data_IF_929323441440
#
_entry.id   IF_929323441440
#
_cell.length_a   1.000
_cell.length_b   1.000
_cell.length_c   1.000
_cell.angle_alpha   90.00
_cell.angle_beta   90.00
_cell.angle_gamma   90.00
#
_symmetry.space_group_name_H-M   'P 1'
#
loop_
_entity.id
_entity.type
_entity.pdbx_description
1 polymer ?
#
# COMPACT_ATOMS: atom_id res chain seq x y z
N UNK A 1 -56.34 -21.33 55.34
CA UNK A 1 -55.14 -20.27 55.25
C UNK A 1 -53.76 -21.47 54.64
N UNK A 2 -53.61 -22.27 53.34
CA UNK A 2 -52.97 -22.63 52.72
C UNK A 2 -52.52 -22.44 50.88
N UNK A 3 -52.79 -21.40 50.94
CA UNK A 3 -52.76 -21.08 49.23
C UNK A 3 -51.86 -19.63 49.21
N UNK A 4 -50.99 -19.11 49.87
CA UNK A 4 -50.48 -17.82 50.08
C UNK A 4 -48.84 -18.08 50.62
N UNK A 5 -48.38 -19.52 50.61
CA UNK A 5 -46.77 -19.74 50.35
C UNK A 5 -46.04 -20.16 49.20
N UNK A 6 -46.78 -20.73 48.26
CA UNK A 6 -46.14 -21.17 47.11
C UNK A 6 -46.07 -20.03 45.80
N UNK A 7 -46.44 -18.75 46.26
CA UNK A 7 -46.06 -17.97 44.86
C UNK A 7 -44.89 -16.47 45.26
N UNK A 8 -44.48 -16.78 46.24
CA UNK A 8 -43.60 -16.57 46.68
C UNK A 8 -42.16 -16.59 46.46
N UNK A 9 -41.96 -18.02 46.54
CA UNK A 9 -40.95 -19.07 45.81
C UNK A 9 -40.32 -18.90 44.40
N UNK A 10 -41.87 -18.90 43.91
CA UNK A 10 -41.88 -19.10 42.31
C UNK A 10 -41.55 -17.60 41.63
N UNK A 11 -42.04 -16.58 42.57
CA UNK A 11 -41.52 -15.03 42.34
C UNK A 11 -39.83 -14.62 42.40
N UNK A 12 -39.48 -15.52 43.61
CA UNK A 12 -37.91 -15.10 43.51
C UNK A 12 -36.89 -16.02 42.38
N UNK A 13 -37.79 -17.21 42.60
CA UNK A 13 -37.01 -17.73 41.33
C UNK A 13 -37.42 -17.61 39.76
N UNK A 14 -37.84 -16.21 39.27
CA UNK A 14 -38.47 -15.61 38.16
C UNK A 14 -37.12 -14.48 38.26
N UNK A 15 -37.31 -13.77 39.17
CA UNK A 15 -36.23 -12.99 39.50
C UNK A 15 -34.98 -12.91 39.42
N UNK A 16 -34.38 -14.08 40.10
CA UNK A 16 -33.50 -14.55 40.17
C UNK A 16 -32.45 -15.29 38.40
N UNK A 17 -33.55 -15.97 37.84
CA UNK A 17 -33.57 -15.78 36.32
C UNK A 17 -33.33 -14.76 35.47
N UNK A 18 -34.01 -13.44 35.74
CA UNK A 18 -33.77 -12.27 35.11
C UNK A 18 -32.78 -11.80 35.64
N UNK A 19 -32.26 -11.68 36.44
CA UNK A 19 -30.96 -11.06 37.03
C UNK A 19 -29.93 -11.99 36.64
N UNK A 20 -29.71 -13.06 36.19
CA UNK A 20 -28.81 -14.35 35.46
C UNK A 20 -29.04 -14.10 34.06
N UNK A 21 -29.59 -13.22 33.23
CA UNK A 21 -30.21 -13.40 32.44
C UNK A 21 -29.27 -11.39 31.88
N UNK A 22 -29.71 -10.64 32.97
CA UNK A 22 -29.23 -9.66 32.68
C UNK A 22 -27.88 -9.37 33.16
N UNK A 23 -27.50 -10.15 33.85
CA UNK A 23 -26.14 -10.41 34.13
C UNK A 23 -25.17 -10.70 32.89
N UNK A 24 -25.95 -12.00 32.66
CA UNK A 24 -25.02 -12.29 31.46
C UNK A 24 -25.29 -11.58 29.51
N UNK A 25 -26.44 -10.92 29.49
CA UNK A 25 -26.27 -9.48 28.73
C UNK A 25 -25.51 -8.28 28.86
N UNK A 26 -25.20 -7.97 30.39
CA UNK A 26 -24.40 -7.13 30.61
C UNK A 26 -22.60 -7.28 30.11
N UNK A 27 -22.48 -9.19 30.65
CA UNK A 27 -21.21 -9.68 30.29
C UNK A 27 -20.97 -9.75 29.03
N UNK A 28 -21.44 -10.26 28.23
CA UNK A 28 -21.69 -10.22 26.77
C UNK A 28 -21.34 -8.65 26.19
N UNK A 29 -22.08 -7.57 26.52
CA UNK A 29 -22.25 -6.50 26.12
C UNK A 29 -20.36 -5.51 26.46
N UNK A 30 -19.79 -5.97 27.68
CA UNK A 30 -18.59 -5.51 28.25
C UNK A 30 -17.58 -5.92 27.40
N UNK A 31 -18.13 -7.40 26.73
CA UNK A 31 -16.88 -8.37 26.12
C UNK A 31 -16.81 -7.91 25.14
N UNK A 32 -17.93 -7.13 24.11
CA UNK A 32 -18.51 -6.39 22.91
C UNK A 32 -17.59 -5.13 23.00
N UNK A 33 -17.37 -4.49 23.93
CA UNK A 33 -17.02 -3.26 24.50
C UNK A 33 -15.66 -3.29 24.53
N UNK A 34 -15.08 -4.46 25.19
CA UNK A 34 -13.71 -4.74 25.29
C UNK A 34 -12.95 -5.34 23.84
N UNK A 35 -13.95 -5.87 22.86
CA UNK A 35 -13.00 -6.33 21.58
C UNK A 35 -13.37 -5.39 20.96
N UNK A 36 -13.95 -4.01 20.85
CA UNK A 36 -14.02 -3.26 20.06
C UNK A 36 -12.84 -2.14 20.47
N UNK A 37 -12.12 -2.19 22.12
CA UNK A 37 -11.18 -1.41 22.47
C UNK A 37 -9.90 -1.62 22.21
N UNK A 38 -9.90 -3.22 21.50
CA UNK A 38 -8.65 -3.94 21.33
C UNK A 38 -8.31 -2.95 19.40
N UNK A 39 -7.32 -1.98 19.90
CA UNK A 39 -7.22 -1.42 18.91
C UNK A 39 -6.43 -1.55 17.79
N UNK A 40 -6.06 -1.65 16.37
CA UNK A 40 -6.06 -2.27 15.26
C UNK A 40 -4.46 -2.04 16.09
N UNK A 41 -3.29 -3.45 15.67
CA UNK A 41 -2.66 -3.85 16.00
C UNK A 41 -1.14 -2.76 15.14
N UNK A 42 -1.19 -1.72 15.60
CA UNK A 42 -0.33 -0.54 14.80
C UNK A 42 0.86 -1.08 14.95
N UNK A 43 1.75 -1.21 13.38
CA UNK A 43 3.33 -1.42 12.89
C UNK A 43 3.45 0.09 11.89
N UNK A 44 4.52 0.19 12.70
CA UNK A 44 5.82 1.60 11.74
C UNK A 44 7.03 1.13 11.29
N UNK A 45 6.38 1.27 9.91
CA UNK A 45 7.60 1.20 8.85
C UNK A 45 8.76 2.10 8.27
N UNK A 46 10.10 2.06 8.77
CA UNK A 46 10.72 2.59 7.98
C UNK A 46 12.01 2.52 7.68
N UNK A 47 12.57 2.88 7.13
CA UNK A 47 13.84 2.75 6.01
C UNK A 47 15.20 2.65 6.91
N UNK A 48 16.29 1.78 5.89
CA UNK A 48 17.33 1.68 6.62
C UNK A 48 17.31 0.86 7.75
N UNK A 49 18.34 1.30 8.98
CA UNK A 49 18.92 0.90 10.52
C UNK A 49 18.23 0.91 11.53
N UNK A 50 17.84 1.93 11.28
CA UNK A 50 16.03 2.27 11.82
C UNK A 50 14.86 1.43 11.77
N UNK A 51 14.62 1.09 10.37
CA UNK A 51 13.50 0.18 9.94
C UNK A 51 13.82 -0.98 10.32
N UNK A 52 15.01 -1.98 10.24
CA UNK A 52 15.49 -3.14 10.83
C UNK A 52 15.01 -3.29 12.34
N UNK A 53 15.80 -2.03 12.73
CA UNK A 53 15.61 -2.18 14.54
C UNK A 53 14.04 -1.85 14.89
N UNK A 54 13.47 -0.94 14.15
CA UNK A 54 11.64 -0.64 14.46
C UNK A 54 11.19 -2.18 14.64
N UNK A 55 11.24 -2.88 13.07
CA UNK A 55 10.96 -4.08 12.78
C UNK A 55 11.17 -5.41 13.28
N UNK A 56 12.19 -5.53 14.12
CA UNK A 56 12.81 -6.34 15.29
C UNK A 56 12.19 -5.90 16.71
N UNK A 57 12.11 -4.73 17.09
CA UNK A 57 11.49 -4.61 18.23
C UNK A 57 10.10 -4.48 18.54
N UNK A 58 9.56 -4.62 17.05
CA UNK A 58 7.65 -4.79 16.70
C UNK A 58 7.57 -5.81 16.82
N UNK A 59 8.69 -7.20 16.95
CA UNK A 59 8.17 -8.65 16.53
C UNK A 59 8.13 -8.93 15.50
N UNK A 60 8.61 -8.26 14.26
CA UNK A 60 8.13 -9.60 12.84
C UNK A 60 9.05 -10.48 13.23
N UNK A 61 8.50 -11.62 12.36
CA UNK A 61 9.34 -12.75 11.74
C UNK A 61 11.05 -12.42 10.61
N UNK A 62 11.98 -12.71 11.28
CA UNK A 62 12.38 -12.79 10.50
C UNK A 62 13.11 -13.70 9.66
N UNK A 63 13.32 -13.40 8.55
CA UNK A 63 13.88 -14.81 7.28
C UNK A 63 15.13 -14.25 6.68
N UNK A 64 16.43 -15.00 6.95
CA UNK A 64 17.48 -15.13 6.36
C UNK A 64 17.35 -15.50 4.98
N UNK A 65 17.96 -15.47 4.11
CA UNK A 65 18.11 -16.17 3.00
C UNK A 65 19.89 -16.17 2.65
N UNK A 66 20.33 -17.39 2.25
CA UNK A 66 21.82 -17.72 1.76
C UNK A 66 22.76 -16.76 1.42
N UNK A 67 21.98 -16.04 0.08
CA UNK A 67 22.32 -14.74 -0.83
C UNK A 67 22.34 -13.69 -0.12
N UNK A 68 22.46 -13.13 1.13
CA UNK A 68 22.30 -12.09 2.00
C UNK A 68 21.26 -11.25 2.23
N UNK A 69 20.19 -11.58 1.47
CA UNK A 69 18.84 -11.10 1.52
C UNK A 69 18.18 -11.29 2.64
N UNK A 70 17.30 -10.72 3.43
CA UNK A 70 16.64 -11.05 4.51
C UNK A 70 15.49 -10.53 4.48
N UNK A 71 14.33 -11.00 4.92
CA UNK A 71 12.81 -10.40 5.09
C UNK A 71 12.65 -10.08 6.51
N UNK A 72 11.78 -9.18 6.83
CA UNK A 72 11.01 -8.93 8.27
C UNK A 72 9.37 -9.29 7.96
N UNK A 73 8.63 -9.70 8.42
CA UNK A 73 7.39 -10.36 8.50
C UNK A 73 6.28 -10.15 9.22
N UNK A 74 5.47 -9.62 9.13
CA UNK A 74 3.93 -9.18 9.93
C UNK A 74 3.01 -9.32 9.82
N UNK A 75 1.56 -10.23 9.89
CA UNK A 75 0.32 -10.63 9.83
C UNK A 75 -0.84 -10.26 10.29
N UNK A 76 -1.93 -10.13 10.28
CA UNK A 76 -3.03 -10.39 10.49
C UNK A 76 -3.88 -11.22 9.98
N UNK A 77 -4.20 -12.65 10.55
CA UNK A 77 -5.07 -13.47 10.53
C UNK A 77 -6.71 -13.43 10.65
N UNK A 78 -6.88 -12.44 11.63
CA UNK A 78 -8.02 -12.29 11.68
C UNK A 78 -8.75 -11.51 11.08
N UNK A 79 -10.11 -11.45 9.78
CA UNK A 79 -10.38 -11.21 9.11
C UNK A 79 -11.32 -9.26 9.83
N UNK A 80 -11.61 -9.75 11.17
CA UNK A 80 -12.24 -8.58 11.69
C UNK A 80 -11.22 -7.48 12.70
N UNK A 81 -9.86 -8.05 12.88
CA UNK A 81 -8.69 -7.31 13.07
C UNK A 81 -7.18 -6.60 12.39
N UNK A 82 -7.89 -6.69 11.30
CA UNK A 82 -6.89 -5.83 10.33
C UNK A 82 -6.17 -4.85 10.83
N UNK A 83 -4.57 -4.25 10.69
CA UNK A 83 -3.73 -3.66 10.86
C UNK A 83 -3.93 -2.52 10.51
N UNK A 84 -3.24 -1.65 11.39
CA UNK A 84 -2.67 -0.05 11.15
C UNK A 84 -0.79 0.06 10.64
N UNK A 85 -0.84 0.06 9.51
CA UNK A 85 0.56 0.25 9.28
C UNK A 85 0.80 2.00 8.95
N UNK A 86 1.82 2.68 9.80
CA UNK A 86 2.37 3.63 9.86
C UNK A 86 3.56 4.05 8.96
N UNK A 87 3.56 4.31 7.63
CA UNK A 87 4.52 4.68 6.42
C UNK A 87 5.34 5.64 7.32
N UNK A 88 6.91 6.15 7.74
CA UNK A 88 7.38 7.49 8.54
C UNK A 88 8.61 7.96 7.57
N UNK A 89 8.58 8.72 7.15
CA UNK A 89 8.85 9.89 6.14
C UNK A 89 9.17 11.21 5.97
N UNK A 90 9.00 11.78 7.20
CA UNK A 90 8.92 13.58 7.36
C UNK A 90 7.72 13.66 7.30
N UNK A 91 7.53 14.63 6.51
CA UNK A 91 6.09 15.23 5.33
C UNK A 91 5.72 14.02 4.64
N UNK A 92 6.29 13.10 4.24
CA UNK A 92 5.61 12.26 3.09
C UNK A 92 5.40 11.35 3.91
N UNK A 93 5.00 11.36 5.27
CA UNK A 93 4.81 9.90 6.08
C UNK A 93 3.00 9.37 5.55
N UNK A 94 2.27 8.63 5.87
CA UNK A 94 1.00 8.02 5.75
C UNK A 94 0.58 7.02 6.51
N UNK A 95 -0.54 6.49 6.99
CA UNK A 95 -1.56 5.67 7.19
C UNK A 95 -2.29 4.74 6.71
N UNK A 96 -1.97 3.23 6.05
CA UNK A 96 -2.71 2.46 5.78
C UNK A 96 -3.47 1.66 7.05
N UNK A 97 -5.15 1.99 6.75
CA UNK A 97 -5.99 0.88 7.57
C UNK A 97 -5.83 -0.41 6.70
N UNK A 98 -6.42 -1.11 7.64
CA UNK A 98 -6.91 -2.65 7.04
C UNK A 98 -5.78 -3.60 6.20
N UNK A 99 -4.89 -3.48 6.80
CA UNK A 99 -3.46 -4.15 6.66
C UNK A 99 -3.68 -5.49 6.60
N UNK A 100 -3.32 -6.45 5.96
CA UNK A 100 -3.24 -7.87 6.10
C UNK A 100 -1.93 -8.26 6.25
N UNK A 101 -0.63 -8.41 4.95
CA UNK A 101 0.46 -8.50 5.38
C UNK A 101 1.24 -7.30 5.07
N UNK A 102 2.71 -7.47 5.98
CA UNK A 102 4.03 -6.03 6.03
C UNK A 102 4.83 -6.69 5.87
N UNK A 103 5.49 -6.79 4.65
CA UNK A 103 6.88 -7.65 4.20
C UNK A 103 7.85 -6.23 4.24
N UNK A 104 9.20 -6.67 4.98
CA UNK A 104 10.15 -5.89 4.62
C UNK A 104 11.08 -6.56 4.01
N UNK A 105 12.14 -5.81 3.62
CA UNK A 105 13.11 -7.05 2.30
C UNK A 105 14.44 -5.53 2.87
N UNK A 106 15.54 -6.09 3.04
CA UNK A 106 16.88 -5.88 2.57
C UNK A 106 18.25 -6.41 2.02
N UNK A 107 18.92 -5.98 1.95
CA UNK A 107 20.00 -6.62 1.68
C UNK A 107 21.51 -6.43 2.32
N UNK A 108 22.33 -7.28 2.42
CA UNK A 108 23.55 -7.38 3.51
C UNK A 108 24.55 -6.31 2.88
N UNK A 109 24.39 -6.39 1.13
CA UNK A 109 25.02 -5.32 0.57
C UNK A 109 24.50 -3.66 -0.09
N UNK A 110 23.24 -3.81 0.75
CA UNK A 110 22.66 -2.32 0.10
C UNK A 110 23.46 -0.97 0.90
N UNK A 111 23.21 -0.25 0.05
CA UNK A 111 23.77 1.38 0.37
C UNK A 111 23.57 1.47 1.51
N UNK A 112 22.18 1.67 1.45
CA UNK A 112 22.05 1.95 2.79
C UNK A 112 21.69 1.08 4.66
N UNK A 113 21.77 0.00 4.31
CA UNK A 113 21.88 -0.31 5.20
C UNK A 113 20.51 -1.12 5.76
N UNK A 114 20.47 -2.43 6.23
CA UNK A 114 18.80 -2.16 6.78
C UNK A 114 17.80 -2.20 5.73
N UNK A 115 16.52 -1.96 6.44
CA UNK A 115 15.25 -2.67 4.84
C UNK A 115 14.91 -1.70 4.01
N UNK A 116 15.64 -1.48 2.89
CA UNK A 116 15.52 -0.61 1.24
C UNK A 116 13.95 -1.17 0.27
N UNK A 117 12.71 -2.16 1.07
CA UNK A 117 11.73 -2.03 0.72
C UNK A 117 10.69 -2.69 1.50
N UNK A 118 9.30 -2.28 1.25
CA UNK A 118 8.35 -2.77 1.91
C UNK A 118 7.62 -2.89 1.23
N UNK A 119 6.53 -3.72 1.51
CA UNK A 119 5.34 -4.38 0.56
C UNK A 119 4.17 -4.25 1.85
N UNK A 120 3.13 -3.81 1.63
CA UNK A 120 1.95 -3.72 2.26
C UNK A 120 0.62 -4.40 1.67
N UNK A 121 0.51 -5.43 2.06
CA UNK A 121 -0.96 -5.96 0.93
C UNK A 121 -1.95 -5.49 1.98
N UNK A 122 -3.38 -4.68 1.58
CA UNK A 122 -4.55 -4.24 2.28
C UNK A 122 -5.81 -4.12 1.57
N UNK A 123 -6.84 -4.25 2.58
CA UNK A 123 -8.41 -3.88 2.11
C UNK A 123 -8.36 -2.36 1.77
N UNK A 124 -8.83 -2.05 0.87
CA UNK A 124 -9.48 -0.52 0.80
C UNK A 124 -10.34 0.10 1.39
N UNK A 125 -10.87 -1.12 2.22
CA UNK A 125 -12.36 -1.05 3.13
C UNK A 125 -12.39 -1.95 4.28
N UNK A 126 -12.75 -1.39 5.18
CA UNK A 126 -13.03 -2.35 6.05
C UNK A 126 -13.66 -3.65 5.59
N UNK A 127 -14.87 -3.43 4.62
CA UNK A 127 -16.06 -4.07 4.58
C UNK A 127 -15.33 -4.87 3.49
N UNK A 128 -15.10 -6.67 3.00
CA UNK A 128 -14.49 -7.17 2.75
C UNK A 128 -15.08 -7.08 1.03
N UNK A 129 -16.25 -7.12 0.75
CA UNK A 129 -17.01 -6.86 -0.54
C UNK A 129 -17.70 -5.89 -0.52
N UNK A 130 -17.46 -5.05 -1.51
CA UNK A 130 -17.51 -3.66 -2.04
C UNK A 130 -17.72 -3.70 -3.62
N UNK A 131 -18.42 -2.44 -3.56
CA UNK A 131 -18.75 -2.31 -4.98
C UNK A 131 -17.73 -1.56 -5.80
N UNK A 132 -17.46 -1.42 -7.18
CA UNK A 132 -16.93 -0.68 -8.24
C UNK A 132 -16.64 0.51 -7.67
N UNK A 133 -17.59 1.26 -7.62
CA UNK A 133 -17.79 2.94 -7.07
C UNK A 133 -17.34 3.01 -5.53
N UNK A 134 -17.23 1.82 -5.00
CA UNK A 134 -16.87 2.09 -3.54
C UNK A 134 -15.32 2.05 -3.52
N UNK A 135 -15.13 0.98 -4.19
CA UNK A 135 -13.23 1.00 -4.73
C UNK A 135 -12.85 1.79 -5.17
N UNK A 136 -13.38 2.28 -5.98
CA UNK A 136 -12.69 3.45 -6.65
C UNK A 136 -12.07 5.22 -5.70
N UNK A 137 -13.31 5.14 -5.53
CA UNK A 137 -13.76 6.19 -4.45
C UNK A 137 -12.71 6.06 -3.30
N UNK A 138 -12.60 4.92 -2.61
CA UNK A 138 -11.26 4.73 -1.65
C UNK A 138 -10.33 4.67 -1.91
N UNK A 139 -9.92 4.19 -3.47
CA UNK A 139 -8.74 4.22 -4.12
C UNK A 139 -8.22 5.84 -4.29
N UNK A 140 -9.36 6.55 -4.90
CA UNK A 140 -9.08 8.16 -4.98
C UNK A 140 -8.67 8.59 -4.12
N UNK A 141 -9.34 8.14 -2.96
CA UNK A 141 -9.32 9.09 -1.52
C UNK A 141 -7.60 8.84 -1.00
N UNK A 142 -7.00 7.52 -1.29
CA UNK A 142 -5.81 7.36 -0.95
C UNK A 142 -5.01 7.76 -1.91
N UNK A 143 -5.20 8.08 -3.36
CA UNK A 143 -3.93 8.62 -4.15
C UNK A 143 -4.34 10.30 -3.64
N UNK A 144 -5.42 10.38 -3.07
CA UNK A 144 -5.31 12.21 -2.86
C UNK A 144 -4.81 12.19 -1.27
N UNK A 145 -4.08 11.46 -0.10
CA UNK A 145 -3.50 11.30 0.56
C UNK A 145 -2.25 11.60 0.66
N UNK A 146 -1.69 10.76 -0.26
CA UNK A 146 -0.37 10.98 -0.94
C UNK A 146 -0.31 12.00 -1.55
N UNK A 147 -0.49 12.14 -2.15
CA UNK A 147 -0.39 13.77 -3.16
C UNK A 147 -0.63 14.97 -2.29
N UNK A 148 -0.97 14.82 -1.10
CA UNK A 148 -1.15 15.80 -0.03
C UNK A 148 -0.03 15.78 1.08
N UNK A 149 0.47 14.66 1.24
CA UNK A 149 1.31 14.96 1.39
C UNK A 149 2.88 14.97 0.93
N UNK A 150 2.86 15.17 -0.72
CA UNK A 150 3.64 15.62 -1.26
C UNK A 150 4.55 14.72 -2.60
N UNK A 151 4.04 13.10 -2.08
CA UNK A 151 4.27 12.04 -3.42
C UNK A 151 3.92 13.28 -4.90
N UNK A 152 4.94 13.01 -5.57
CA UNK A 152 4.62 13.12 -7.20
C UNK A 152 4.60 12.27 -8.09
N UNK A 153 3.97 12.27 -9.11
CA UNK A 153 3.81 10.99 -10.14
C UNK A 153 5.06 10.89 -10.44
N UNK A 154 5.57 9.64 -10.74
CA UNK A 154 6.61 9.19 -11.57
C UNK A 154 5.88 8.33 -12.49
N UNK A 155 6.77 8.76 -13.78
CA UNK A 155 6.42 7.73 -14.90
C UNK A 155 7.76 7.18 -15.79
N UNK A 156 7.41 5.49 -15.25
CA UNK A 156 9.15 4.59 -16.22
C UNK A 156 9.45 5.98 -17.25
N UNK A 157 10.80 5.90 -17.06
CA UNK A 157 11.88 6.17 -18.15
C UNK A 157 11.52 5.83 -19.65
N UNK A 158 11.15 4.64 -19.96
CA UNK A 158 10.48 4.36 -21.05
C UNK A 158 8.99 4.42 -21.85
N UNK A 159 8.24 5.20 -20.84
CA UNK A 159 6.95 5.12 -20.84
C UNK A 159 6.76 6.73 -21.26
N UNK A 160 5.57 7.04 -22.35
CA UNK A 160 4.88 8.03 -22.60
C UNK A 160 4.37 8.71 -21.51
N UNK A 161 4.89 10.52 -21.69
CA UNK A 161 4.49 11.56 -20.91
C UNK A 161 2.77 11.53 -21.38
N UNK A 162 1.71 10.68 -20.83
CA UNK A 162 0.37 11.06 -20.79
C UNK A 162 -0.41 12.04 -19.55
N UNK A 163 -0.76 12.53 -19.21
CA UNK A 163 -2.24 13.03 -17.86
C UNK A 163 -3.69 12.47 -18.69
N UNK A 164 -3.77 12.75 -17.06
CA UNK A 164 -5.24 12.48 -16.83
C UNK A 164 -6.22 11.48 -17.86
N UNK A 165 -7.07 11.69 -18.27
CA UNK A 165 -7.87 10.54 -19.14
C UNK A 165 -7.07 9.71 -20.33
N UNK A 166 -6.02 10.62 -20.96
CA UNK A 166 -5.18 10.17 -22.17
C UNK A 166 -4.56 8.78 -21.11
N UNK A 167 -4.03 9.68 -20.24
CA UNK A 167 -3.05 8.15 -19.36
C UNK A 167 -4.09 7.30 -19.21
N UNK A 168 -5.09 7.26 -18.55
CA UNK A 168 -6.01 6.26 -18.30
C UNK A 168 -6.24 5.38 -19.54
N UNK A 169 -6.80 6.32 -20.45
CA UNK A 169 -6.97 5.35 -21.58
C UNK A 169 -5.56 4.63 -22.26
N UNK A 170 -4.84 4.92 -22.46
CA UNK A 170 -3.62 4.13 -22.80
C UNK A 170 -3.46 3.37 -21.26
N UNK A 171 -3.18 3.13 -20.41
CA UNK A 171 -3.25 2.04 -19.42
C UNK A 171 -4.19 0.98 -19.74
N UNK A 172 -5.44 1.71 -20.82
CA UNK A 172 -6.42 -0.05 -20.93
C UNK A 172 -5.85 -0.39 -21.95
N UNK A 173 -4.77 -0.37 -23.15
CA UNK A 173 -4.30 -0.94 -24.37
C UNK A 173 -3.47 -1.85 -23.80
N UNK A 174 -3.38 -2.58 -24.66
CA UNK A 174 -1.96 -3.77 -24.41
C UNK A 174 -0.62 -3.28 -24.01
N UNK A 175 -0.43 -2.32 -24.90
CA UNK A 175 1.04 -1.29 -24.56
C UNK A 175 0.98 -0.69 -23.60
N UNK A 176 -0.03 -0.45 -22.85
CA UNK A 176 -0.33 0.36 -21.56
C UNK A 176 -0.28 -0.11 -20.42
N UNK A 177 0.08 -1.76 -20.59
CA UNK A 177 0.32 -3.23 -19.10
C UNK A 177 1.41 -2.15 -18.22
N UNK A 178 0.94 -2.11 -17.36
CA UNK A 178 1.92 -1.27 -15.91
C UNK A 178 2.37 0.17 -16.22
N UNK A 179 1.44 0.59 -16.90
CA UNK A 179 1.99 2.11 -17.17
C UNK A 179 1.37 2.46 -15.80
N UNK A 180 2.08 3.80 -15.59
CA UNK A 180 1.70 4.77 -14.57
C UNK A 180 0.52 5.78 -14.50
N UNK A 181 -0.50 4.93 -14.17
CA UNK A 181 -1.70 6.11 -14.36
C UNK A 181 -2.07 6.93 -13.37
N UNK A 182 -2.70 8.32 -14.38
CA UNK A 182 -2.12 9.97 -13.50
C UNK A 182 -3.36 9.47 -12.32
N UNK A 183 -2.60 9.86 -11.05
CA UNK A 183 -3.46 9.75 -9.88
C UNK A 183 -4.35 11.18 -9.73
N UNK A 184 -4.54 12.32 -10.73
CA UNK A 184 -5.15 13.32 -10.37
C UNK A 184 -6.58 13.20 -11.03
N UNK A 185 -6.49 12.00 -11.93
CA UNK A 185 -7.66 11.64 -12.54
C UNK A 185 -8.61 10.80 -11.66
N UNK A 186 -9.65 11.02 -11.49
CA UNK A 186 -10.56 10.13 -11.09
C UNK A 186 -11.49 9.28 -12.06
N UNK A 187 -10.69 8.05 -12.44
CA UNK A 187 -11.76 6.88 -13.42
C UNK A 187 -13.41 7.60 -13.41
N UNK A 188 -14.02 7.51 -14.55
CA UNK A 188 -15.74 6.46 -14.64
C UNK A 188 -15.24 5.03 -14.46
N UNK A 189 -16.70 5.22 -13.73
CA UNK A 189 -17.02 3.31 -13.30
C UNK A 189 -16.72 2.35 -14.40
N UNK A 190 -17.18 2.85 -15.42
CA UNK A 190 -16.77 1.54 -16.53
C UNK A 190 -15.12 1.86 -16.99
N UNK A 191 -14.77 2.96 -17.04
CA UNK A 191 -13.01 3.59 -17.27
C UNK A 191 -12.58 2.09 -15.92
N UNK A 192 -13.07 2.20 -14.36
CA UNK A 192 -12.71 1.56 -13.05
C UNK A 192 -12.64 0.30 -13.66
N UNK A 193 -13.65 -0.26 -14.09
CA UNK A 193 -14.02 -2.01 -14.28
C UNK A 193 -12.69 -2.24 -15.25
N UNK A 194 -12.61 -1.41 -16.68
CA UNK A 194 -11.70 -1.73 -17.67
C UNK A 194 -9.99 -1.65 -16.61
N UNK A 195 -9.81 -0.74 -15.82
CA UNK A 195 -8.67 -0.95 -15.31
C UNK A 195 -8.37 -2.47 -14.05
N UNK A 196 -9.59 -2.80 -13.57
CA UNK A 196 -9.61 -3.72 -12.66
C UNK A 196 -9.46 -5.40 -13.52
N UNK A 197 -9.60 -5.06 -14.88
CA UNK A 197 -9.31 -6.40 -16.12
C UNK A 197 -8.11 -6.50 -16.62
N UNK A 198 -7.48 -5.56 -16.42
CA UNK A 198 -5.84 -5.47 -16.35
C UNK A 198 -5.22 -5.10 -15.39
N UNK A 199 -3.79 -5.67 -14.97
CA UNK A 199 -3.11 -4.74 -13.61
C UNK A 199 -2.34 -3.25 -14.05
N UNK A 200 -3.32 -2.69 -13.05
CA UNK A 200 -3.61 -0.95 -12.78
C UNK A 200 -2.11 -0.83 -11.99
N UNK A 201 -1.49 0.36 -12.07
CA UNK A 201 -0.66 0.84 -11.34
C UNK A 201 -0.82 2.21 -11.26
N UNK A 202 0.19 2.82 -10.15
CA UNK A 202 0.07 4.27 -9.90
C UNK A 202 1.62 4.61 -8.69
N UNK A 203 2.36 5.08 -10.08
CA UNK A 203 3.45 5.42 -9.23
C UNK A 203 4.04 6.37 -8.70
N UNK A 204 4.54 6.60 -7.78
CA UNK A 204 4.95 7.89 -7.09
C UNK A 204 6.60 8.05 -6.57
N UNK A 205 7.15 8.97 -6.74
CA UNK A 205 7.98 9.34 -5.77
C UNK A 205 8.14 10.52 -5.27
N UNK A 206 8.76 10.46 -3.51
CA UNK A 206 9.59 11.07 -2.79
C UNK A 206 10.83 11.42 -2.00
N UNK A 207 11.53 11.86 -2.66
CA UNK A 207 13.06 12.30 -1.85
C UNK A 207 13.44 10.77 -1.55
N UNK A 208 13.77 10.55 -3.01
CA UNK A 208 14.79 9.19 -3.16
C UNK A 208 13.87 7.78 -2.60
N UNK A 209 12.57 7.97 -2.40
CA UNK A 209 11.66 6.89 -2.60
C UNK A 209 10.66 6.52 -3.62
N UNK A 210 10.66 5.71 -3.85
CA UNK A 210 9.37 4.95 -4.93
C UNK A 210 8.31 4.26 -4.18
N UNK A 211 7.18 4.81 -4.73
CA UNK A 211 6.13 4.59 -4.19
C UNK A 211 5.16 3.33 -5.65
N UNK A 212 4.93 2.29 -5.39
CA UNK A 212 4.35 1.82 -6.40
C UNK A 212 2.60 1.29 -5.39
N UNK A 213 1.80 2.09 -6.00
CA UNK A 213 0.21 1.23 -5.79
C UNK A 213 -0.35 0.54 -6.95
N UNK A 214 -0.54 -0.94 -6.40
CA UNK A 214 -1.72 -1.68 -7.21
C UNK A 214 -3.03 -2.07 -6.77
N UNK A 215 -4.00 -2.50 -7.68
CA UNK A 215 -5.09 -3.10 -7.18
C UNK A 215 -5.28 -3.93 -7.67
N UNK A 216 -5.97 -5.32 -7.41
CA UNK A 216 -6.70 -6.72 -8.26
C UNK A 216 -8.07 -6.64 -7.50
N UNK A 217 -8.45 -7.19 -8.40
CA UNK A 217 -9.99 -7.53 -8.15
C UNK A 217 -10.54 -9.03 -8.31
N UNK A 218 -10.98 -9.41 -7.12
CA UNK A 218 -11.97 -10.92 -7.77
C UNK A 218 -13.36 -10.33 -7.72
N UNK A 219 -14.51 -11.42 -8.74
CA UNK A 219 -15.91 -10.75 -8.63
C UNK A 219 -16.24 -11.68 -7.22
N UNK A 220 -17.39 -11.08 -6.96
CA UNK A 220 -18.26 -12.11 -5.89
C UNK A 220 -19.24 -12.34 -6.72
N UNK A 221 -19.96 -13.39 -5.74
CA UNK A 221 -21.62 -14.07 -6.57
C UNK A 221 -22.50 -12.67 -6.73
N UNK A 222 -22.67 -11.83 -5.64
CA UNK A 222 -23.19 -10.36 -5.89
C UNK A 222 -22.67 -9.88 -7.01
N UNK A 223 -23.98 -9.16 -8.36
CA UNK A 223 -23.43 -8.71 -9.55
C UNK A 223 -23.08 -7.08 -8.99
N UNK A 224 -22.17 -6.76 -9.50
CA UNK A 224 -21.41 -5.30 -9.30
C UNK A 224 -20.28 -5.45 -8.38
N UNK A 225 -20.31 -6.50 -7.32
CA UNK A 225 -19.29 -6.55 -6.05
C UNK A 225 -18.21 -7.20 -6.14
N UNK A 226 -17.40 -7.05 -4.84
CA UNK A 226 -16.26 -8.24 -5.66
C UNK A 226 -15.02 -7.94 -4.10
N UNK A 227 -14.43 -8.79 -4.13
CA UNK A 227 -13.03 -8.74 -3.27
C UNK A 227 -12.06 -7.53 -4.15
N UNK A 228 -11.45 -7.07 -3.53
CA UNK A 228 -10.72 -5.69 -3.35
C UNK A 228 -9.07 -5.88 -2.79
N UNK A 229 -7.78 -6.43 -3.39
CA UNK A 229 -6.53 -6.45 -2.39
C UNK A 229 -5.94 -5.38 -3.30
N UNK A 230 -5.36 -4.12 -2.74
CA UNK A 230 -4.52 -3.94 -3.04
C UNK A 230 -3.00 -3.37 -2.09
N UNK A 231 -1.94 -3.31 -2.88
CA UNK A 231 -0.76 -3.54 -2.46
C UNK A 231 -0.05 -1.84 -2.48
N UNK A 232 0.99 -1.77 -1.57
CA UNK A 232 1.54 -0.85 -1.76
C UNK A 232 3.22 -1.52 -1.85
N UNK A 233 3.75 -1.18 -2.68
CA UNK A 233 5.75 -1.15 -2.51
C UNK A 233 5.96 -0.06 -2.34
N UNK A 234 6.78 0.22 -1.62
CA UNK A 234 7.90 1.32 -1.34
C UNK A 234 9.16 1.20 -0.86
N UNK A 235 9.88 1.38 -2.18
CA UNK A 235 11.64 1.20 -2.26
C UNK A 235 12.29 2.52 -2.89
N UNK A 236 13.73 2.05 -1.93
CA UNK A 236 15.09 2.72 -1.69
C UNK A 236 15.05 3.76 -3.47
N UNK A 237 15.66 4.64 -3.81
CA UNK A 237 16.01 4.40 -5.10
C UNK A 237 17.16 3.52 -5.51
N UNK A 238 18.48 3.20 -4.73
CA UNK A 238 19.04 1.96 -4.91
C UNK A 238 18.45 0.94 -4.65
N UNK A 239 17.36 0.22 -3.96
CA UNK A 239 16.95 -1.04 -4.03
C UNK A 239 15.85 -0.72 -5.93
N UNK A 240 15.15 0.66 -6.45
CA UNK A 240 14.29 0.20 -7.34
C UNK A 240 15.73 0.53 -8.93
N UNK A 241 16.47 1.21 -8.58
CA UNK A 241 17.58 0.81 -9.70
C UNK A 241 18.08 -0.48 -9.64
N UNK A 242 18.52 -0.73 -8.60
CA UNK A 242 19.21 -2.32 -8.45
C UNK A 242 19.71 -3.37 -9.40
N UNK A 243 18.24 -3.16 -10.09
CA UNK A 243 17.93 -4.57 -11.61
C UNK A 243 18.80 -4.30 -12.57
N UNK A 244 19.20 -2.70 -12.84
CA UNK A 244 20.10 -2.56 -14.05
C UNK A 244 21.35 -2.86 -13.71
N UNK A 245 21.51 -3.07 -12.84
CA UNK A 245 23.08 -3.76 -12.47
C UNK A 245 23.44 -5.02 -11.64
N UNK A 246 22.63 -5.72 -11.74
CA UNK A 246 22.32 -7.40 -11.08
C UNK A 246 23.91 -8.48 -11.74
N UNK A 247 24.66 -7.99 -12.35
CA UNK A 247 25.61 -8.33 -13.29
C UNK A 247 27.04 -7.96 -12.28
N UNK A 248 26.77 -6.78 -11.23
CA UNK A 248 27.83 -6.15 -10.80
C UNK A 248 28.24 -5.44 -9.50
N UNK A 249 27.93 -5.84 -8.49
CA UNK A 249 27.83 -5.27 -6.95
C UNK A 249 28.32 -4.22 -7.09
N UNK A 250 29.65 -3.67 -7.20
CA UNK A 250 30.37 -2.71 -7.73
C UNK A 250 29.56 -1.68 -8.09
N UNK A 251 29.15 -1.67 -9.24
CA UNK A 251 28.34 -0.56 -10.32
C UNK A 251 26.48 -0.87 -9.66
N UNK A 252 26.40 -1.48 -8.89
CA UNK A 252 24.93 -1.86 -7.76
C UNK A 252 25.24 -0.64 -6.42
N UNK A 253 26.80 -0.79 -6.04
CA UNK A 253 26.80 0.17 -5.14
C UNK A 253 27.17 1.66 -5.23
N UNK A 254 27.39 1.98 -6.66
CA UNK A 254 27.38 3.41 -7.51
C UNK A 254 26.51 3.38 -8.39
N UNK A 255 25.66 3.35 -8.12
CA UNK A 255 24.61 2.72 -9.12
C UNK A 255 24.43 4.51 -9.71
N UNK A 256 24.23 5.66 -9.10
CA UNK A 256 23.78 6.82 -9.42
C UNK A 256 25.19 7.30 -10.60
N UNK A 257 26.28 7.13 -10.67
CA UNK A 257 27.11 7.16 -11.25
C UNK A 257 27.12 6.32 -12.69
N UNK A 258 26.39 5.52 -12.93
CA UNK A 258 26.03 4.31 -13.91
C UNK A 258 24.84 4.79 -14.88
N UNK A 259 23.75 4.86 -13.57
CA UNK A 259 22.48 4.96 -14.44
C UNK A 259 22.17 5.92 -15.67
N UNK A 260 22.66 7.09 -15.68
CA UNK A 260 21.90 8.22 -16.81
C UNK A 260 22.77 7.19 -18.24
N UNK A 261 23.36 6.25 -18.43
CA UNK A 261 23.79 5.76 -19.40
C UNK A 261 22.77 4.53 -19.93
N UNK A 262 22.96 4.35 -18.52
CA UNK A 262 22.02 2.39 -18.79
C UNK A 262 20.03 2.95 -18.86
N UNK A 263 20.15 4.22 -18.46
CA UNK A 263 18.85 4.80 -18.99
C UNK A 263 18.33 5.40 -20.55
N UNK A 264 19.97 5.32 -20.88
CA UNK A 264 19.19 6.56 -22.85
C UNK A 264 18.42 5.24 -23.46
N UNK A 265 18.91 3.52 -23.54
CA UNK A 265 17.87 3.25 -24.93
C UNK A 265 15.91 3.42 -24.15
N UNK A 266 16.39 3.64 -22.64
CA UNK A 266 14.49 3.80 -22.45
C UNK A 266 14.23 5.37 -23.14
N UNK A 267 15.07 6.32 -22.95
CA UNK A 267 14.62 8.16 -23.42
C UNK A 267 14.96 7.70 -24.49
N UNK A 268 15.45 7.04 -25.58
CA UNK A 268 15.13 6.60 -26.80
C UNK A 268 13.96 5.90 -27.13
N UNK A 269 13.14 5.09 -26.39
CA UNK A 269 12.00 3.74 -27.03
C UNK A 269 10.98 5.23 -26.38
N UNK A 270 11.05 6.03 -25.35
CA UNK A 270 10.04 7.05 -24.56
C UNK A 270 9.94 7.90 -26.03
N UNK A 271 10.80 8.55 -26.69
CA UNK A 271 10.86 9.88 -27.65
C UNK A 271 9.91 9.07 -29.32
N UNK A 272 10.72 7.35 -29.59
CA UNK A 272 9.84 7.03 -30.80
C UNK A 272 8.32 6.57 -30.11
N UNK A 273 7.87 6.18 -29.20
CA UNK A 273 6.75 5.86 -28.32
C UNK A 273 5.77 6.78 -28.14
N UNK A 274 6.59 8.11 -28.09
CA UNK A 274 5.19 9.74 -27.70
C UNK A 274 5.13 10.17 -29.41
N UNK A 275 6.24 10.12 -30.73
CA UNK A 275 5.93 10.36 -31.72
C UNK A 275 4.61 9.52 -32.13
N UNK A 276 4.93 8.07 -32.24
CA UNK A 276 3.97 7.40 -32.42
C UNK A 276 2.16 7.88 -32.12
N UNK A 277 2.35 7.81 -30.79
CA UNK A 277 1.18 8.36 -30.37
C UNK A 277 0.71 9.56 -30.42
N UNK A 278 1.14 10.76 -30.77
CA UNK A 278 0.96 11.92 -31.30
C UNK A 278 0.27 11.94 -32.97
N UNK A 279 0.96 10.40 -33.36
CA UNK A 279 0.47 10.59 -34.96
C UNK A 279 -1.13 9.99 -34.55
N UNK A 280 -1.32 9.42 -33.69
CA UNK A 280 -2.47 8.77 -33.11
C UNK A 280 -3.33 9.55 -32.68
N UNK A 281 -3.10 10.85 -32.01
CA UNK A 281 -4.09 11.87 -31.85
C UNK A 281 -3.66 11.98 -29.85
N UNK A 282 -2.91 11.54 -29.54
CA UNK A 282 -2.57 11.73 -27.99
C UNK A 282 -1.71 12.70 -27.47
N UNK A 283 -1.63 13.71 -26.92
CA UNK A 283 -1.11 15.15 -26.18
C UNK A 283 -0.16 14.08 -25.46
N UNK A 284 1.11 14.66 -25.78
CA UNK A 284 2.36 14.44 -24.57
C UNK A 284 2.29 15.69 -23.57
N UNK A 285 2.52 15.40 -22.30
CA UNK A 285 2.74 16.11 -21.27
C UNK A 285 3.89 16.67 -21.25
N UNK A 286 4.31 17.83 -21.92
CA UNK A 286 5.83 18.13 -21.76
C UNK A 286 6.15 18.76 -20.48
N UNK A 287 5.38 19.12 -19.95
CA UNK A 287 5.30 19.73 -18.71
C UNK A 287 6.15 18.72 -17.34
N UNK A 288 5.79 17.71 -17.87
CA UNK A 288 6.23 16.49 -16.81
C UNK A 288 7.84 16.37 -16.70
N UNK A 289 8.36 16.82 -15.36
CA UNK A 289 10.16 16.21 -14.67
C UNK A 289 9.70 15.02 -14.07
N UNK A 290 10.80 14.51 -14.82
CA UNK A 290 11.42 13.16 -14.05
C UNK A 290 12.22 13.44 -12.46
N UNK A 291 11.72 12.86 -11.48
CA UNK A 291 12.39 13.01 -10.54
C UNK A 291 14.00 12.71 -10.26
N UNK A 292 14.89 13.74 -9.71
CA UNK A 292 16.24 13.43 -9.44
C UNK A 292 16.60 11.92 -9.33
N UNK A 293 17.82 11.64 -10.05
CA UNK A 293 18.52 10.25 -9.41
C UNK A 293 19.01 10.37 -9.05
N UNK A 294 19.00 10.24 -7.29
CA UNK A 294 19.49 10.46 -5.84
C UNK A 294 19.08 9.49 -5.27
N UNK A 295 19.91 9.00 -3.92
CA UNK A 295 19.40 7.71 -3.00
C UNK A 295 19.07 9.00 -1.78
N UNK A 296 18.10 8.14 -1.43
CA UNK A 296 17.25 8.76 0.23
C UNK A 296 18.50 9.13 1.33
N UNK A 297 18.51 10.32 1.80
CA UNK A 297 19.75 10.89 2.85
C UNK A 297 18.46 10.32 4.32
N UNK A 298 19.48 9.63 4.72
CA UNK A 298 18.69 8.90 6.13
C UNK A 298 19.81 9.56 6.75
N UNK A 299 20.54 9.90 6.72
CA UNK A 299 21.52 10.57 8.06
C UNK A 299 21.19 12.04 8.77
N UNK A 300 20.41 12.76 7.45
CA UNK A 300 20.33 13.86 8.05
C UNK A 300 18.70 14.07 9.23
N UNK A 301 18.15 12.58 8.69
CA UNK A 301 16.97 13.04 9.19
C UNK A 301 16.75 12.32 11.33
N UNK A 302 18.05 11.82 11.05
CA UNK A 302 18.00 10.83 12.51
C UNK A 302 18.66 12.27 13.67
N UNK A 303 18.43 13.28 13.06
CA UNK A 303 19.41 14.64 14.03
C UNK A 303 18.14 15.42 13.97
N UNK A 304 17.08 15.39 13.67
CA UNK A 304 16.02 16.63 13.58
C UNK A 304 14.65 15.53 15.04
N UNK A 305 14.97 14.88 15.49
CA UNK A 305 14.03 14.20 16.54
C UNK A 305 14.52 14.39 17.99
#
# INVERSE_FOLDING_TARGET
>A
MWIAIKSSKLLWLFFAVIALCAAFIASRTNQYERDEKMSAQVVTIKFGAEGKSDAEAQGFSLMNHPSGVYAYKTHWDDPHKLGLVKYVQGKYSFDLGNALIVTGLGDKDSPEGGVDNWDVSFNPSSSRIISYEEARDKIAALLGRLRSAGWVRYIETSDPRLAGKEATAYALTKSGALYSIDSTYTPSVEEWKGLMAVESRWYFYADGIFLTLSVSYQSSAADGMGYYLSDIQISTASDNYSPYFSDSIERRRHWEKYLSDELKPAVEERSKREAELKAQGYTIDTTYQAPPFEAPDFSAKAAAH
#
